data_IF_284687477027
#
_entry.id   IF_284687477027
#
_cell.length_a   1.000
_cell.length_b   1.000
_cell.length_c   1.000
_cell.angle_alpha   90.00
_cell.angle_beta   90.00
_cell.angle_gamma   90.00
#
_symmetry.space_group_name_H-M   'P 1'
#
loop_
_entity.id
_entity.type
_entity.pdbx_description
1 polymer ?
#
# COMPACT_ATOMS: atom_id res chain seq x y z
N UNK A 1 3.79 -48.53 -67.29
CA UNK A 1 3.12 -47.56 -68.77
C UNK A 1 2.23 -47.66 -67.94
N UNK A 2 1.42 -46.96 -67.04
CA UNK A 2 -0.09 -46.16 -67.06
C UNK A 2 0.15 -45.05 -66.44
N UNK A 3 -0.33 -43.83 -66.76
CA UNK A 3 -0.54 -42.68 -66.33
C UNK A 3 -1.85 -42.87 -65.37
N UNK A 4 -1.70 -41.94 -64.35
CA UNK A 4 -2.23 -41.74 -63.49
C UNK A 4 -2.82 -40.42 -63.38
N UNK A 5 -3.93 -39.90 -63.98
CA UNK A 5 -4.85 -38.32 -64.29
C UNK A 5 -4.97 -38.19 -62.80
N UNK A 6 -4.20 -36.70 -61.80
CA UNK A 6 -4.98 -36.23 -60.75
C UNK A 6 -6.06 -35.01 -61.29
N UNK A 7 -7.01 -35.72 -60.40
CA UNK A 7 -8.27 -34.92 -60.38
C UNK A 7 -8.06 -33.89 -59.18
N UNK A 8 -8.32 -32.12 -59.85
CA UNK A 8 -8.37 -31.61 -58.59
C UNK A 8 -9.81 -30.97 -58.63
N UNK A 9 -9.91 -31.42 -57.11
CA UNK A 9 -10.95 -31.39 -56.49
C UNK A 9 -10.83 -29.78 -55.29
N UNK A 10 -11.28 -27.98 -55.85
CA UNK A 10 -11.69 -27.02 -55.58
C UNK A 10 -12.20 -26.96 -54.63
N UNK A 11 -11.69 -27.54 -52.66
CA UNK A 11 -13.11 -27.09 -51.76
C UNK A 11 -12.84 -25.35 -51.96
N UNK A 12 -13.27 -25.08 -51.87
CA UNK A 12 -13.84 -23.25 -51.18
C UNK A 12 -14.18 -23.52 -49.60
N UNK A 13 -13.21 -23.42 -48.61
CA UNK A 13 -12.89 -23.33 -47.56
C UNK A 13 -13.42 -21.77 -46.95
N UNK A 14 -15.18 -21.94 -46.47
CA UNK A 14 -15.18 -19.95 -46.23
C UNK A 14 -14.23 -19.73 -44.75
N UNK A 15 -13.41 -18.75 -44.81
CA UNK A 15 -13.22 -18.29 -44.10
C UNK A 15 -13.98 -17.68 -42.91
N UNK A 16 -14.03 -18.08 -42.16
CA UNK A 16 -14.54 -17.88 -40.56
C UNK A 16 -13.44 -17.39 -39.97
N UNK A 17 -12.81 -16.42 -40.22
CA UNK A 17 -11.84 -15.58 -39.27
C UNK A 17 -12.81 -14.92 -37.87
N UNK A 18 -12.52 -16.23 -37.33
CA UNK A 18 -12.93 -15.74 -35.04
C UNK A 18 -11.17 -15.01 -35.01
N UNK A 19 -11.90 -13.26 -35.46
CA UNK A 19 -10.72 -12.65 -34.25
C UNK A 19 -10.80 -12.81 -32.86
N UNK A 20 -9.79 -13.68 -32.82
CA UNK A 20 -9.30 -13.72 -31.25
C UNK A 20 -8.77 -12.36 -30.77
N UNK A 21 -9.27 -11.83 -30.32
CA UNK A 21 -8.29 -10.24 -29.59
C UNK A 21 -7.84 -10.66 -28.62
N UNK A 22 -6.50 -11.16 -28.89
CA UNK A 22 -5.30 -10.76 -28.18
C UNK A 22 -5.96 -9.65 -27.19
N UNK A 23 -5.83 -9.80 -26.10
CA UNK A 23 -6.05 -8.70 -25.17
C UNK A 23 -4.21 -8.34 -24.87
N UNK A 24 -3.75 -7.74 -25.16
CA UNK A 24 -2.45 -6.95 -24.67
C UNK A 24 -2.76 -6.44 -24.28
N UNK A 25 -1.56 -6.77 -22.79
CA UNK A 25 -1.86 -5.91 -21.70
C UNK A 25 -1.44 -4.35 -22.00
N UNK A 26 -2.30 -3.66 -21.05
CA UNK A 26 -2.38 -2.22 -21.23
C UNK A 26 -1.32 -1.93 -21.36
N UNK A 27 -0.54 -1.30 -22.16
CA UNK A 27 0.79 -0.54 -22.45
C UNK A 27 0.01 1.24 -21.90
N UNK A 28 -0.42 0.46 -21.09
CA UNK A 28 -1.15 2.18 -20.75
C UNK A 28 -0.78 3.40 -19.93
N UNK A 29 -0.30 4.11 -20.09
CA UNK A 29 0.06 5.33 -19.22
C UNK A 29 -0.76 5.18 -17.45
N UNK A 30 0.01 5.63 -16.61
CA UNK A 30 -0.21 5.31 -14.92
C UNK A 30 -1.71 6.27 -14.72
N UNK A 31 -2.37 5.15 -14.00
CA UNK A 31 -4.05 5.14 -13.86
C UNK A 31 -3.92 6.53 -13.27
N UNK A 32 -3.34 7.76 -12.86
CA UNK A 32 -3.16 8.64 -11.48
C UNK A 32 -2.91 9.94 -12.86
N UNK A 33 -3.82 11.11 -12.18
CA UNK A 33 -3.97 12.15 -13.13
C UNK A 33 -2.21 12.46 -12.85
N UNK A 34 -1.68 13.19 -14.26
CA UNK A 34 -0.20 13.61 -14.38
C UNK A 34 -0.33 15.07 -12.95
N UNK A 35 0.89 15.41 -12.56
CA UNK A 35 0.79 16.62 -11.24
C UNK A 35 0.17 15.57 -10.13
N UNK A 36 -0.09 14.59 -9.83
CA UNK A 36 -0.40 13.90 -8.33
C UNK A 36 0.63 13.70 -7.48
N UNK A 37 0.47 14.17 -6.28
CA UNK A 37 2.01 13.90 -5.17
C UNK A 37 1.50 12.31 -5.41
N UNK A 38 2.25 11.51 -5.31
CA UNK A 38 1.99 10.01 -5.36
C UNK A 38 3.43 9.67 -4.59
N UNK A 39 3.31 8.84 -3.32
CA UNK A 39 4.31 8.30 -2.67
C UNK A 39 3.95 6.51 -2.39
N UNK A 40 4.97 6.04 -2.50
CA UNK A 40 4.77 4.48 -2.72
C UNK A 40 5.70 4.26 -1.38
N UNK A 41 5.27 2.76 -0.75
CA UNK A 41 5.71 2.41 0.00
C UNK A 41 6.68 0.96 -0.29
N UNK A 42 8.24 1.02 0.08
CA UNK A 42 8.90 -0.35 -0.51
C UNK A 42 9.05 -1.05 1.15
N UNK A 43 8.72 -2.36 0.84
CA UNK A 43 8.83 -2.83 2.08
C UNK A 43 10.46 -3.96 1.97
N UNK A 44 10.83 -4.16 3.33
CA UNK A 44 12.14 -4.66 3.46
C UNK A 44 12.44 -6.08 2.75
N UNK A 45 11.42 -6.42 2.65
CA UNK A 45 10.90 -7.86 2.17
C UNK A 45 11.07 -8.30 0.65
N UNK A 46 11.03 -7.00 0.26
CA UNK A 46 10.54 -6.32 -1.60
C UNK A 46 11.95 -5.78 -1.81
N UNK A 47 12.90 -5.96 -1.19
CA UNK A 47 13.23 -4.19 -1.71
C UNK A 47 13.93 -4.39 -3.14
N UNK A 48 14.90 -5.76 -3.62
CA UNK A 48 14.90 -5.22 -4.98
C UNK A 48 13.96 -5.83 -6.31
N UNK A 49 12.68 -5.95 -5.88
CA UNK A 49 11.86 -5.94 -6.85
C UNK A 49 11.06 -4.59 -6.75
N UNK A 50 11.18 -3.70 -5.57
CA UNK A 50 10.80 -2.28 -5.68
C UNK A 50 11.71 -1.48 -6.13
N UNK A 51 12.79 -1.66 -5.48
CA UNK A 51 13.72 -0.84 -6.68
C UNK A 51 13.48 -0.57 -7.71
N UNK A 52 13.67 -1.92 -8.58
CA UNK A 52 13.14 -1.79 -9.98
C UNK A 52 11.96 -1.04 -10.58
N UNK A 53 11.01 -0.97 -9.83
CA UNK A 53 9.47 -0.23 -10.04
C UNK A 53 9.76 0.70 -9.75
N UNK A 54 10.56 1.65 -8.74
CA UNK A 54 10.67 2.69 -8.11
C UNK A 54 11.48 3.81 -9.57
N UNK A 55 12.37 3.07 -9.82
CA UNK A 55 13.18 3.41 -11.35
C UNK A 55 12.42 3.64 -12.40
N UNK A 56 11.54 2.62 -12.35
CA UNK A 56 11.15 2.84 -13.91
C UNK A 56 9.86 3.77 -14.14
N UNK A 57 9.29 4.14 -12.84
CA UNK A 57 8.30 4.90 -12.68
C UNK A 57 8.18 6.34 -12.04
N UNK A 58 10.34 6.61 -12.13
CA UNK A 58 10.71 8.23 -11.07
C UNK A 58 9.98 8.72 -11.35
N UNK A 59 9.55 9.23 -12.96
CA UNK A 59 8.86 10.98 -13.29
C UNK A 59 7.74 10.56 -12.58
N UNK A 60 6.78 9.91 -11.98
CA UNK A 60 5.83 9.54 -11.60
C UNK A 60 5.76 9.94 -9.71
N UNK A 61 6.73 8.99 -9.46
CA UNK A 61 6.55 9.07 -8.09
C UNK A 61 7.29 10.28 -7.44
N UNK A 62 6.24 10.76 -6.34
CA UNK A 62 6.62 11.93 -5.51
C UNK A 62 7.86 11.59 -4.15
N UNK A 63 7.60 10.58 -3.36
CA UNK A 63 8.52 10.28 -2.59
C UNK A 63 8.25 9.08 -2.10
N UNK A 64 9.03 8.01 -1.40
CA UNK A 64 8.88 6.54 -1.15
C UNK A 64 9.33 6.98 0.32
N UNK A 65 8.49 5.67 1.18
CA UNK A 65 8.44 5.16 2.24
C UNK A 65 9.21 4.30 2.66
N UNK A 66 9.94 4.20 3.19
CA UNK A 66 10.81 2.43 3.32
C UNK A 66 10.42 2.11 4.59
N UNK A 67 9.65 0.98 4.79
CA UNK A 67 9.34 0.40 5.81
C UNK A 67 9.61 -1.00 5.84
N UNK A 68 10.03 -1.18 7.06
CA UNK A 68 10.05 -0.29 8.09
C UNK A 68 11.26 -0.97 9.20
N UNK A 69 11.33 0.44 9.91
CA UNK A 69 11.92 0.53 11.37
C UNK A 69 10.94 -0.32 12.34
N UNK A 70 11.33 -1.13 13.25
CA UNK A 70 10.23 -1.61 14.64
C UNK A 70 11.07 -1.82 15.78
N UNK A 71 10.15 -2.23 17.18
CA UNK A 71 11.14 -2.59 17.71
C UNK A 71 11.86 -4.04 18.00
N UNK A 72 12.85 -4.30 18.13
CA UNK A 72 13.45 -5.34 18.54
C UNK A 72 14.87 -5.42 19.86
N UNK A 73 13.62 -6.06 21.04
CA UNK A 73 14.32 -6.64 22.53
C UNK A 73 14.59 -5.30 22.81
N UNK A 74 13.39 -4.50 22.94
CA UNK A 74 13.11 -3.25 23.44
C UNK A 74 13.59 -1.72 22.85
N UNK A 75 14.26 -2.30 21.77
CA UNK A 75 15.20 -0.96 20.75
C UNK A 75 14.43 -0.48 19.91
N UNK A 76 14.62 0.51 18.94
CA UNK A 76 14.54 1.13 18.00
C UNK A 76 15.04 0.09 16.74
N UNK A 77 14.81 -0.55 15.78
CA UNK A 77 15.62 -1.12 14.86
C UNK A 77 15.13 -1.36 13.24
N UNK A 78 16.47 -0.65 13.01
CA UNK A 78 16.31 -0.64 10.94
C UNK A 78 17.13 -1.58 10.23
N UNK A 79 15.97 -2.72 9.86
CA UNK A 79 16.78 -3.68 8.99
C UNK A 79 17.96 -3.14 7.95
N UNK A 80 18.58 -4.13 7.76
CA UNK A 80 20.03 -4.05 6.60
C UNK A 80 19.19 -3.70 5.48
N UNK A 81 18.32 -4.71 4.71
CA UNK A 81 17.63 -4.58 3.67
C UNK A 81 17.07 -3.25 3.30
N UNK A 82 16.31 -2.65 4.43
CA UNK A 82 15.98 -1.45 4.49
C UNK A 82 16.89 -0.16 4.28
N UNK A 83 18.30 -0.41 4.70
CA UNK A 83 19.20 0.58 4.27
C UNK A 83 20.18 0.58 3.42
N UNK A 84 19.95 -0.93 2.62
CA UNK A 84 20.23 -1.09 1.31
C UNK A 84 19.67 -0.74 0.43
N UNK A 85 18.12 -0.65 0.57
CA UNK A 85 17.21 -0.37 -0.47
C UNK A 85 17.52 1.60 -0.49
N UNK A 86 17.35 1.96 0.81
CA UNK A 86 18.04 3.64 0.57
C UNK A 86 19.07 3.70 0.13
N UNK A 87 20.66 3.11 0.51
CA UNK A 87 21.61 2.99 -0.69
C UNK A 87 21.21 3.02 -2.03
N UNK A 88 20.75 2.27 -2.37
CA UNK A 88 20.06 1.72 -3.89
C UNK A 88 19.76 2.82 -4.64
N UNK A 89 18.19 3.55 -3.73
CA UNK A 89 17.45 4.48 -4.33
C UNK A 89 18.36 6.07 -4.64
N UNK A 90 19.29 6.61 -3.69
CA UNK A 90 19.76 7.30 -3.47
C UNK A 90 21.26 6.92 -4.47
N UNK A 91 21.75 6.24 -5.04
CA UNK A 91 22.43 6.10 -6.38
C UNK A 91 21.99 6.37 -7.67
N UNK A 92 20.63 6.13 -7.44
CA UNK A 92 19.71 5.99 -9.00
C UNK A 92 19.11 7.35 -8.97
N UNK A 93 18.52 7.76 -7.92
CA UNK A 93 18.45 9.12 -8.35
C UNK A 93 19.12 10.31 -7.87
N UNK A 94 20.25 10.30 -8.86
CA UNK A 94 21.25 11.32 -8.80
C UNK A 94 20.77 12.36 -9.66
N UNK A 95 19.85 12.66 -10.50
CA UNK A 95 19.24 13.99 -11.02
C UNK A 95 18.22 14.52 -10.46
N UNK A 96 17.17 13.88 -9.91
CA UNK A 96 15.86 14.57 -9.35
C UNK A 96 15.85 13.74 -7.47
N UNK A 97 16.90 14.39 -6.58
CA UNK A 97 16.49 13.00 -5.58
C UNK A 97 14.80 13.87 -4.90
N UNK A 98 14.78 12.41 -4.81
CA UNK A 98 12.70 12.35 -4.35
C UNK A 98 13.03 12.33 -2.91
N UNK A 99 12.50 12.65 -1.73
CA UNK A 99 11.98 12.48 -0.64
C UNK A 99 11.93 10.74 -0.18
N UNK A 100 12.36 10.59 0.75
CA UNK A 100 12.61 9.07 1.15
C UNK A 100 12.72 9.16 2.64
N UNK A 101 11.33 8.53 2.79
CA UNK A 101 10.79 8.82 4.91
C UNK A 101 11.19 7.45 5.01
N UNK A 102 11.41 7.26 6.76
CA UNK A 102 11.66 6.21 7.15
C UNK A 102 10.45 5.61 8.11
N UNK A 103 9.43 4.60 7.54
CA UNK A 103 8.42 4.22 8.08
C UNK A 103 8.83 3.39 9.23
N UNK A 104 8.43 3.55 10.91
CA UNK A 104 8.29 3.41 12.03
C UNK A 104 6.98 2.68 12.49
N UNK A 105 6.62 1.39 12.67
CA UNK A 105 5.32 0.70 13.36
C UNK A 105 6.09 0.35 14.71
N UNK A 106 4.56 0.04 15.33
CA UNK A 106 4.92 -0.60 16.48
C UNK A 106 4.67 -2.40 16.34
N UNK A 107 5.92 -2.79 15.49
CA UNK A 107 5.39 -4.06 15.58
C UNK A 107 6.84 -4.52 16.66
N UNK A 108 7.05 -5.93 17.26
CA UNK A 108 8.30 -5.89 18.29
C UNK A 108 8.55 -7.24 18.11
N UNK A 109 10.02 -7.43 17.79
CA UNK A 109 10.50 -8.83 18.07
C UNK A 109 11.26 -8.76 19.21
N UNK A 110 11.12 -10.24 19.58
CA UNK A 110 11.84 -10.74 20.44
C UNK A 110 12.20 -12.43 20.21
N UNK A 111 13.69 -12.03 20.29
CA UNK A 111 14.27 -13.43 19.74
C UNK A 111 13.67 -14.16 18.38
N UNK A 112 12.85 -15.48 18.30
CA UNK A 112 12.28 -15.49 17.27
C UNK A 112 10.76 -14.91 17.20
N UNK A 113 10.11 -14.66 18.33
CA UNK A 113 8.70 -14.40 18.39
C UNK A 113 8.51 -12.82 17.79
N UNK A 114 7.64 -12.62 17.05
CA UNK A 114 6.73 -11.38 16.46
C UNK A 114 5.60 -11.17 17.33
N UNK A 115 5.22 -9.67 17.51
CA UNK A 115 4.25 -9.05 17.76
C UNK A 115 3.71 -7.86 17.22
N UNK A 116 2.82 -8.46 16.39
CA UNK A 116 2.45 -7.11 15.12
C UNK A 116 1.53 -6.05 15.78
N UNK A 117 1.78 -4.93 16.10
CA UNK A 117 0.79 -3.69 16.44
C UNK A 117 0.85 -4.26 17.67
N UNK A 118 1.95 -3.53 18.51
CA UNK A 118 1.58 -3.95 20.16
C UNK A 118 1.80 -2.55 20.69
N UNK A 119 0.50 -2.60 21.28
CA UNK A 119 0.32 -1.05 22.36
C UNK A 119 1.14 -1.32 23.27
N UNK A 120 1.25 -2.39 23.82
CA UNK A 120 2.47 -2.17 25.27
C UNK A 120 3.65 -1.14 24.76
N UNK A 121 4.16 -1.64 23.83
CA UNK A 121 5.79 -1.18 23.10
C UNK A 121 4.89 0.49 23.54
N UNK A 122 4.13 0.73 22.83
CA UNK A 122 3.71 2.17 22.93
C UNK A 122 3.39 2.95 23.92
N UNK A 123 2.70 2.36 25.20
CA UNK A 123 2.50 2.72 26.26
C UNK A 123 4.06 3.35 26.75
N UNK A 124 4.82 2.37 26.58
CA UNK A 124 6.06 2.69 27.26
C UNK A 124 6.75 4.00 26.51
N UNK A 125 6.66 3.98 24.88
CA UNK A 125 7.30 5.20 24.49
C UNK A 125 7.03 6.67 24.18
N UNK A 126 5.58 6.04 24.69
CA UNK A 126 4.98 7.39 24.62
C UNK A 126 4.46 8.05 25.37
N UNK A 127 5.11 7.40 26.85
CA UNK A 127 4.92 7.66 28.81
C UNK A 127 5.58 9.44 28.53
N UNK A 128 5.01 10.02 29.46
CA UNK A 128 5.68 11.54 29.93
C UNK A 128 6.68 11.42 30.08
N UNK A 129 7.33 10.47 30.50
CA UNK A 129 9.05 10.51 30.81
C UNK A 129 9.61 10.22 29.46
N UNK A 130 9.11 9.30 28.54
CA UNK A 130 9.80 8.69 27.31
C UNK A 130 9.55 9.34 26.18
N UNK A 131 8.61 10.05 25.85
CA UNK A 131 8.23 10.39 24.82
C UNK A 131 9.13 11.45 24.11
N UNK A 132 9.73 12.06 24.93
CA UNK A 132 10.76 13.05 24.10
C UNK A 132 12.34 12.45 23.64
N UNK A 133 11.84 11.67 24.68
CA UNK A 133 13.15 10.84 24.63
C UNK A 133 13.17 9.73 23.24
N UNK A 134 11.99 9.00 23.13
CA UNK A 134 12.13 8.45 22.17
C UNK A 134 11.79 9.11 20.52
N UNK A 135 11.30 10.38 20.12
CA UNK A 135 11.00 11.37 19.55
C UNK A 135 12.68 11.42 19.06
N UNK A 136 13.51 11.96 19.91
CA UNK A 136 14.76 12.59 19.60
C UNK A 136 15.52 10.93 18.77
N UNK A 137 14.90 9.87 19.52
CA UNK A 137 15.76 8.49 18.78
C UNK A 137 15.59 8.37 17.52
N UNK A 138 13.65 8.54 17.29
CA UNK A 138 13.82 8.79 15.75
C UNK A 138 14.27 9.72 14.69
N UNK A 139 14.52 10.79 15.63
CA UNK A 139 15.12 12.69 14.78
C UNK A 139 16.92 11.50 14.76
N UNK A 140 17.43 11.17 15.63
CA UNK A 140 18.89 11.29 15.28
C UNK A 140 18.78 9.04 14.42
N UNK A 141 18.12 8.77 14.32
CA UNK A 141 18.07 7.46 13.75
C UNK A 141 17.65 8.05 11.92
N UNK A 142 16.97 8.90 11.62
CA UNK A 142 16.67 9.38 10.38
C UNK A 142 17.55 10.40 9.72
N UNK A 143 18.68 10.83 10.61
CA UNK A 143 19.50 11.51 10.14
C UNK A 143 20.50 10.73 10.30
N UNK A 144 20.91 10.08 10.75
CA UNK A 144 22.06 8.97 10.71
C UNK A 144 22.13 8.16 8.90
N UNK A 145 20.91 7.84 8.94
CA UNK A 145 20.91 7.48 7.54
C UNK A 145 20.62 8.06 6.34
N UNK A 146 20.60 9.19 6.74
CA UNK A 146 19.89 10.22 5.69
C UNK A 146 18.26 10.06 5.06
N UNK A 147 17.91 9.94 5.74
CA UNK A 147 16.33 10.06 5.28
C UNK A 147 15.87 11.16 5.44
N UNK A 148 14.92 12.16 4.42
CA UNK A 148 13.80 13.32 4.40
C UNK A 148 12.99 13.74 5.00
N UNK A 149 12.58 11.93 5.99
CA UNK A 149 11.36 12.52 7.01
C UNK A 149 11.74 11.21 7.52
N UNK A 150 10.30 11.41 8.55
CA UNK A 150 9.97 10.43 9.37
C UNK A 150 8.49 10.12 9.16
N UNK A 151 8.02 8.65 8.88
CA UNK A 151 6.77 8.50 8.83
C UNK A 151 6.23 7.94 9.85
N UNK A 152 5.37 7.67 11.17
CA UNK A 152 4.63 7.03 11.96
C UNK A 152 3.65 6.56 11.93
N UNK A 153 3.51 4.90 12.00
CA UNK A 153 2.46 3.67 11.33
C UNK A 153 2.27 3.22 12.43
N UNK A 154 1.57 3.90 13.80
CA UNK A 154 1.22 3.65 15.39
C UNK A 154 -0.08 3.01 15.00
N UNK A 155 -0.28 1.98 15.07
CA UNK A 155 -1.63 1.25 15.00
C UNK A 155 -2.76 0.73 15.95
N UNK A 156 -3.82 0.15 16.07
CA UNK A 156 -4.27 0.04 17.48
C UNK A 156 -4.60 1.16 19.07
N UNK A 157 -4.23 2.04 18.12
CA UNK A 157 -4.86 2.79 19.34
C UNK A 157 -6.23 3.30 19.83
N UNK A 158 -7.08 2.36 18.54
CA UNK A 158 -8.70 3.66 18.69
C UNK A 158 -9.86 3.55 19.78
N UNK A 159 -8.85 2.21 20.46
CA UNK A 159 -9.94 1.50 21.81
C UNK A 159 -9.40 2.53 22.73
N UNK A 160 -8.66 3.01 23.10
CA UNK A 160 -8.00 3.56 23.96
C UNK A 160 -7.33 5.11 23.90
N UNK A 161 -8.22 5.80 24.50
CA UNK A 161 -7.94 7.39 24.98
C UNK A 161 -7.18 8.00 25.49
N UNK A 162 -6.32 7.09 26.58
CA UNK A 162 -5.27 7.68 27.42
C UNK A 162 -4.04 7.66 26.58
N UNK A 163 -3.91 6.72 25.59
CA UNK A 163 -3.12 5.81 24.44
C UNK A 163 -3.11 7.18 23.37
N UNK A 164 -4.12 7.45 22.86
CA UNK A 164 -4.41 8.46 21.90
C UNK A 164 -4.07 10.25 22.72
N UNK A 165 -4.31 10.22 23.42
CA UNK A 165 -3.02 11.35 24.47
C UNK A 165 -1.94 11.48 24.66
N UNK A 166 -1.74 10.74 24.63
CA UNK A 166 0.16 10.16 24.82
C UNK A 166 0.22 10.30 23.29
N UNK A 167 0.15 9.82 22.13
CA UNK A 167 0.33 9.74 21.53
C UNK A 167 0.32 11.38 20.54
N UNK A 168 -0.50 12.11 20.48
CA UNK A 168 -0.78 13.27 20.11
C UNK A 168 0.42 14.65 20.89
N UNK A 169 0.60 14.12 22.31
CA UNK A 169 1.47 14.86 23.10
C UNK A 169 3.23 14.60 22.50
N UNK A 170 3.37 13.30 22.06
CA UNK A 170 4.38 12.98 21.62
C UNK A 170 4.24 13.45 19.35
N UNK A 171 3.93 13.48 18.77
CA UNK A 171 3.67 14.10 17.99
C UNK A 171 4.09 15.24 17.84
N UNK A 172 3.50 16.07 19.12
CA UNK A 172 3.73 17.72 18.99
C UNK A 172 5.44 18.07 18.88
N UNK A 173 5.97 16.85 20.33
CA UNK A 173 7.48 17.38 20.26
C UNK A 173 8.12 16.38 18.98
N UNK A 174 7.64 15.19 18.45
CA UNK A 174 7.90 15.10 17.41
C UNK A 174 8.31 15.94 15.83
N UNK A 175 7.04 16.79 15.70
CA UNK A 175 7.14 17.52 14.95
C UNK A 175 8.09 18.85 15.26
N UNK A 176 8.53 19.37 16.54
CA UNK A 176 9.01 20.41 17.18
C UNK A 176 11.13 20.24 16.28
N UNK A 177 11.22 18.45 16.87
CA UNK A 177 12.48 18.23 16.66
C UNK A 177 12.74 17.64 15.34
N UNK A 178 11.93 17.66 14.47
CA UNK A 178 11.82 16.97 12.71
C UNK A 178 12.06 18.71 12.29
N UNK A 179 11.26 19.42 12.81
CA UNK A 179 11.58 20.82 12.35
C UNK A 179 12.66 21.35 11.97
N UNK A 180 13.00 21.51 13.03
CA UNK A 180 14.62 21.60 13.83
C UNK A 180 16.00 21.01 13.20
N UNK A 181 15.38 19.75 12.50
CA UNK A 181 16.26 18.96 12.26
C UNK A 181 16.23 19.26 10.65
N UNK A 182 15.70 19.36 9.66
CA UNK A 182 14.88 20.05 8.41
C UNK A 182 14.16 18.41 8.21
N UNK A 183 13.28 17.71 9.09
CA UNK A 183 12.83 16.50 8.54
C UNK A 183 11.82 16.94 8.31
N UNK A 184 10.52 16.14 7.29
CA UNK A 184 9.23 16.03 7.02
C UNK A 184 8.74 14.45 8.15
N UNK A 185 7.37 15.07 8.60
CA UNK A 185 6.70 14.00 8.99
C UNK A 185 5.27 13.84 8.66
N UNK A 186 5.26 12.29 8.35
CA UNK A 186 4.22 11.83 8.08
C UNK A 186 3.00 10.94 9.14
N UNK A 187 2.29 11.29 9.45
CA UNK A 187 1.56 10.18 10.67
C UNK A 187 0.01 9.12 9.38
N UNK A 188 0.48 7.78 9.88
CA UNK A 188 -0.48 7.12 9.32
C UNK A 188 -1.71 6.65 9.82
N UNK A 189 -3.01 6.67 9.43
CA UNK A 189 -4.18 6.50 10.31
C UNK A 189 -5.02 5.44 9.93
N UNK A 190 -5.34 4.88 10.46
CA UNK A 190 -6.61 3.41 10.84
C UNK A 190 -7.57 4.37 10.53
N UNK A 191 -8.68 3.51 9.35
CA UNK A 191 -9.74 4.08 8.92
C UNK A 191 -10.90 4.24 9.75
N UNK A 192 -10.79 3.33 11.23
CA UNK A 192 -11.74 3.30 12.37
C UNK A 192 -11.33 4.49 13.45
N UNK A 193 -10.26 5.06 13.35
CA UNK A 193 -10.02 6.15 14.27
C UNK A 193 -11.24 6.96 14.93
N UNK A 194 -11.02 7.34 16.08
CA UNK A 194 -12.57 8.55 16.55
C UNK A 194 -12.01 9.85 16.04
N UNK A 195 -11.41 10.42 14.65
CA UNK A 195 -11.08 11.35 14.58
C UNK A 195 -11.50 12.63 14.83
N UNK A 196 -13.27 12.42 14.63
CA UNK A 196 -13.83 14.06 15.61
C UNK A 196 -13.40 14.28 17.09
N UNK A 197 -13.19 13.54 18.14
CA UNK A 197 -12.73 13.87 19.50
C UNK A 197 -11.66 13.81 19.16
N UNK A 198 -10.60 13.65 18.26
CA UNK A 198 -9.14 13.95 18.31
C UNK A 198 -8.32 15.67 18.25
N UNK A 199 -7.47 16.12 18.49
CA UNK A 199 -6.86 17.55 17.84
C UNK A 199 -5.92 16.89 17.56
N UNK A 200 -5.61 17.28 16.02
CA UNK A 200 -4.71 16.68 15.23
C UNK A 200 -3.68 17.99 15.06
N UNK A 201 -2.45 17.91 15.56
CA UNK A 201 -1.49 18.94 15.63
C UNK A 201 -1.47 19.16 13.89
N UNK A 202 -0.99 21.04 13.72
CA UNK A 202 -0.52 21.22 12.34
C UNK A 202 0.85 20.65 12.09
N UNK A 203 1.81 20.33 10.65
CA UNK A 203 2.75 20.73 10.09
C UNK A 203 2.85 18.92 9.65
N UNK A 204 2.35 18.12 10.30
CA UNK A 204 2.38 16.32 9.96
C UNK A 204 1.82 16.32 8.25
N UNK A 205 2.07 15.40 7.32
CA UNK A 205 0.66 15.46 6.27
C UNK A 205 0.21 13.45 6.69
N UNK A 206 -0.82 14.18 6.91
CA UNK A 206 -1.75 12.64 7.93
C UNK A 206 -2.45 11.90 6.41
N UNK A 207 -2.10 10.89 6.44
CA UNK A 207 -2.28 10.11 5.95
C UNK A 207 -3.43 8.45 6.01
N UNK A 208 -4.95 8.40 5.26
CA UNK A 208 -5.58 7.19 6.22
C UNK A 208 -5.60 6.42 5.08
N UNK A 209 -5.23 5.07 5.51
CA UNK A 209 -5.43 4.04 4.87
C UNK A 209 -6.88 3.86 4.31
N UNK A 210 -6.89 3.66 3.76
CA UNK A 210 -8.45 3.33 2.45
C UNK A 210 -7.80 2.39 2.05
N UNK A 211 -8.22 0.76 2.45
CA UNK A 211 -8.26 -0.21 2.45
C UNK A 211 -8.34 -1.63 3.93
N UNK A 212 -8.59 -2.59 3.83
CA UNK A 212 -8.78 -3.25 4.13
C UNK A 212 -10.38 -3.54 5.11
N UNK A 213 -10.94 -2.83 4.08
CA UNK A 213 -12.52 -2.75 4.25
C UNK A 213 -13.03 -4.76 4.15
N UNK A 214 -12.55 -5.18 3.46
CA UNK A 214 -12.42 -6.98 3.61
C UNK A 214 -10.55 -7.39 3.58
N UNK A 215 -10.45 -8.21 4.53
CA UNK A 215 -9.21 -9.40 4.35
C UNK A 215 -8.87 -10.67 5.18
N UNK A 216 -8.09 -10.36 6.27
CA UNK A 216 -7.77 -11.51 6.85
C UNK A 216 -8.53 -11.34 7.83
N UNK A 217 -9.88 -12.53 8.37
CA UNK A 217 -10.52 -12.62 9.03
C UNK A 217 -12.03 -11.96 8.63
N UNK A 218 -12.44 -11.41 7.77
CA UNK A 218 -13.41 -11.04 6.98
C UNK A 218 -14.27 -12.02 5.54
N UNK A 219 -15.37 -11.64 5.55
CA UNK A 219 -15.75 -12.36 4.39
C UNK A 219 -14.90 -11.85 3.30
N UNK A 220 -15.19 -13.07 2.09
CA UNK A 220 -13.94 -12.22 0.91
C UNK A 220 -15.12 -10.96 0.23
N UNK A 221 -14.07 -10.34 -0.58
CA UNK A 221 -14.49 -8.71 -0.56
C UNK A 221 -13.45 -7.95 -1.56
N UNK A 222 -13.79 -6.79 -2.00
CA UNK A 222 -12.88 -5.30 -2.35
C UNK A 222 -11.67 -5.02 -1.01
N UNK A 223 -10.85 -4.85 -0.96
CA UNK A 223 -9.97 -3.64 -0.07
C UNK A 223 -10.85 -2.37 0.35
N UNK A 224 -10.89 -2.29 -0.79
CA UNK A 224 -12.01 -1.05 -0.72
C UNK A 224 -13.30 -0.38 -2.07
N UNK A 225 -14.20 0.10 -1.57
CA UNK A 225 -15.21 0.67 -2.49
C UNK A 225 -15.47 1.78 -2.83
N UNK A 226 -16.06 2.17 -3.13
CA UNK A 226 -16.51 3.82 -3.59
C UNK A 226 -17.43 4.35 -2.60
N UNK A 227 -18.35 3.83 -1.70
CA UNK A 227 -18.69 3.94 -0.53
C UNK A 227 -18.06 4.21 0.55
N UNK A 228 -17.13 3.22 0.27
CA UNK A 228 -16.21 3.16 2.13
C UNK A 228 -15.43 4.47 1.76
N UNK A 229 -14.62 4.81 0.29
CA UNK A 229 -13.96 5.58 0.35
C UNK A 229 -14.52 7.42 0.87
N UNK A 230 -15.90 7.30 0.31
CA UNK A 230 -16.54 8.57 0.38
C UNK A 230 -17.08 9.19 2.04
N UNK A 231 -17.00 7.59 2.82
CA UNK A 231 -17.27 7.69 4.11
C UNK A 231 -15.82 7.84 4.95
N UNK A 232 -14.44 7.50 4.11
CA UNK A 232 -13.42 8.00 4.74
C UNK A 232 -13.25 9.49 4.82
N UNK A 233 -13.43 10.08 3.26
CA UNK A 233 -13.19 11.10 2.96
C UNK A 233 -14.50 12.15 4.02
N UNK A 234 -15.76 12.02 4.25
CA UNK A 234 -16.06 12.69 4.47
C UNK A 234 -16.00 12.47 6.59
N UNK A 235 -15.30 11.51 6.94
CA UNK A 235 -14.89 11.16 7.82
C UNK A 235 -13.39 12.27 8.29
N UNK A 236 -12.46 12.42 7.45
CA UNK A 236 -11.31 12.91 8.03
C UNK A 236 -11.55 14.17 7.08
N UNK A 237 -12.07 14.69 6.06
CA UNK A 237 -11.72 15.67 5.74
C UNK A 237 -11.30 17.07 6.45
N UNK A 238 -11.29 17.20 7.82
CA UNK A 238 -11.15 18.26 8.53
C UNK A 238 -9.75 18.33 9.00
N UNK A 239 -8.53 17.13 8.45
CA UNK A 239 -7.54 17.22 9.23
C UNK A 239 -6.36 18.23 7.97
N UNK A 240 -5.93 18.66 8.93
CA UNK A 240 -4.41 19.50 8.21
C UNK A 240 -3.80 18.67 7.15
N UNK A 241 -3.94 18.69 5.65
CA UNK A 241 -2.51 18.22 5.33
C UNK A 241 -2.97 16.98 4.89
N UNK A 242 -4.14 16.15 5.03
CA UNK A 242 -4.80 15.14 4.40
C UNK A 242 -4.54 14.44 2.47
N UNK A 243 -3.97 13.69 3.24
CA UNK A 243 -4.01 12.34 2.02
C UNK A 243 -4.16 10.82 2.54
N UNK A 244 -4.27 9.96 1.54
CA UNK A 244 -4.85 8.80 1.59
C UNK A 244 -4.17 7.94 0.84
N UNK A 245 -3.94 6.67 1.59
CA UNK A 245 -3.44 5.25 0.96
C UNK A 245 -4.49 4.23 0.05
N UNK A 246 -3.86 3.97 -0.51
CA UNK A 246 -4.62 2.63 -1.63
C UNK A 246 -3.58 1.70 -1.68
N UNK A 247 -4.44 0.65 -1.48
CA UNK A 247 -3.42 -0.65 -1.63
C UNK A 247 -3.75 -1.68 -2.82
N UNK A 248 -2.83 -2.26 -3.67
CA UNK A 248 -2.97 -3.04 -4.58
C UNK A 248 -3.27 -4.34 -4.10
N UNK A 249 -3.19 -5.55 -5.10
CA UNK A 249 -3.00 -6.36 -4.86
C UNK A 249 -4.32 -6.80 -4.06
N UNK A 250 -4.65 -8.11 -3.42
CA UNK A 250 -6.23 -8.41 -2.57
C UNK A 250 -5.18 -10.00 -1.89
N UNK A 251 -6.67 -10.51 -1.59
CA UNK A 251 -6.26 -11.73 -0.79
C UNK A 251 -7.42 -12.79 -1.79
N UNK A 252 -6.74 -14.43 -1.37
CA UNK A 252 -7.62 -15.44 -1.82
C UNK A 252 -8.19 -15.98 -0.27
N UNK A 253 -9.19 -16.63 -0.46
CA UNK A 253 -10.02 -17.09 0.41
C UNK A 253 -10.58 -18.27 0.45
N UNK A 254 -9.80 -19.43 0.86
CA UNK A 254 -10.41 -20.43 1.24
C UNK A 254 -11.96 -21.14 1.98
N UNK A 255 -13.09 -21.18 1.10
CA UNK A 255 -13.75 -21.43 1.78
C UNK A 255 -14.23 -21.93 2.94
N UNK A 256 -13.40 -23.24 2.57
CA UNK A 256 -13.76 -24.63 3.86
C UNK A 256 -13.06 -24.07 5.33
N UNK A 257 -11.74 -23.20 5.29
CA UNK A 257 -11.04 -22.84 6.44
C UNK A 257 -11.66 -21.22 6.89
N UNK A 258 -12.24 -20.23 5.70
CA UNK A 258 -12.34 -18.91 6.02
C UNK A 258 -10.87 -18.46 6.11
N UNK A 259 -9.67 -19.21 5.95
CA UNK A 259 -8.51 -18.67 5.42
C UNK A 259 -8.21 -17.98 4.95
N UNK A 260 -7.38 -16.81 4.50
CA UNK A 260 -6.77 -15.67 3.97
C UNK A 260 -5.54 -15.71 3.53
N UNK A 261 -5.14 -15.66 2.12
CA UNK A 261 -3.46 -15.57 1.84
C UNK A 261 -4.08 -13.96 1.38
N UNK A 262 -3.15 -13.48 1.60
CA UNK A 262 -2.28 -12.06 1.08
C UNK A 262 -1.93 -12.36 -0.35
N UNK A 263 -2.41 -11.20 -1.50
CA UNK A 263 -1.92 -11.26 -2.80
C UNK A 263 -1.31 -10.19 -3.45
N UNK A 264 0.13 -10.47 -4.13
CA UNK A 264 -0.25 -9.13 -5.14
C UNK A 264 -0.81 -9.24 -6.16
N UNK A 265 -0.98 -7.99 -6.98
CA UNK A 265 -1.84 -8.17 -8.32
C UNK A 265 -1.29 -9.24 -9.79
N UNK A 266 0.02 -9.11 -9.79
CA UNK A 266 0.46 -10.55 -10.25
C UNK A 266 -0.02 -11.78 -9.83
N UNK A 267 0.27 -11.77 -8.66
CA UNK A 267 0.47 -13.58 -8.20
C UNK A 267 -1.32 -13.58 -8.13
N UNK A 268 -1.92 -12.62 -8.38
CA UNK A 268 -3.52 -12.91 -8.46
C UNK A 268 -3.64 -12.61 -9.92
N UNK A 269 -2.78 -12.49 -10.79
CA UNK A 269 -3.04 -12.69 -12.07
C UNK A 269 -2.92 -14.00 -12.82
N UNK A 270 -1.75 -14.42 -12.58
CA UNK A 270 -1.32 -15.62 -12.42
C UNK A 270 -1.91 -16.57 -11.70
N UNK A 271 -2.64 -16.39 -11.08
CA UNK A 271 -3.51 -17.40 -10.01
C UNK A 271 -4.95 -17.58 -11.61
N UNK A 272 -5.09 -16.76 -11.84
CA UNK A 272 -6.33 -16.51 -12.45
C UNK A 272 -6.39 -17.62 -14.08
N UNK A 273 -4.84 -17.09 -14.31
CA UNK A 273 -4.45 -17.45 -15.80
C UNK A 273 -3.60 -19.12 -15.60
N UNK A 274 -3.35 -20.09 -14.32
CA UNK A 274 -3.45 -21.26 -14.28
C UNK A 274 -4.54 -21.83 -14.01
N UNK A 275 -5.60 -21.65 -13.12
CA UNK A 275 -6.76 -22.14 -13.40
C UNK A 275 -7.86 -21.92 -14.16
N UNK A 276 -7.36 -20.65 -15.40
CA UNK A 276 -8.38 -20.40 -16.60
C UNK A 276 -9.22 -20.06 -16.57
N UNK A 277 -9.31 -18.92 -15.58
CA UNK A 277 -10.97 -18.15 -15.36
C UNK A 277 -10.29 -16.55 -15.78
N UNK A 278 -11.50 -15.81 -16.01
CA UNK A 278 -11.17 -14.67 -16.53
C UNK A 278 -11.60 -13.74 -15.10
N UNK A 279 -10.72 -13.35 -14.23
CA UNK A 279 -11.16 -12.01 -13.77
C UNK A 279 -12.51 -11.49 -14.35
N UNK A 280 -13.44 -10.64 -13.31
CA UNK A 280 -14.48 -9.86 -13.64
C UNK A 280 -14.25 -8.56 -12.65
N UNK A 281 -14.58 -7.39 -13.11
CA UNK A 281 -15.00 -6.47 -12.40
C UNK A 281 -15.71 -5.71 -11.89
N UNK A 282 -15.80 -5.52 -10.47
CA UNK A 282 -16.66 -5.55 -9.97
C UNK A 282 -17.34 -3.71 -10.22
N UNK A 283 -18.77 -3.70 -10.00
CA UNK A 283 -19.26 -2.34 -10.48
C UNK A 283 -19.31 -1.64 -9.46
N UNK A 284 -19.34 -1.84 -8.47
CA UNK A 284 -19.58 -1.19 -6.95
C UNK A 284 -17.96 -0.42 -6.48
N UNK A 285 -17.45 -1.78 -6.37
CA UNK A 285 -15.87 -0.94 -6.08
C UNK A 285 -14.75 -1.13 -7.37
N UNK A 286 -14.67 -1.27 -8.57
CA UNK A 286 -13.92 -1.37 -9.40
C UNK A 286 -13.27 -2.55 -9.36
N UNK A 287 -13.14 -3.23 -8.25
CA UNK A 287 -11.75 -4.34 -7.95
C UNK A 287 -12.15 -5.52 -8.93
N UNK A 288 -11.12 -6.59 -9.28
CA UNK A 288 -11.32 -7.41 -10.14
C UNK A 288 -11.68 -8.59 -9.00
N UNK A 289 -12.26 -9.56 -9.32
CA UNK A 289 -12.31 -10.83 -8.60
C UNK A 289 -12.75 -11.89 -9.68
N UNK A 290 -12.54 -13.44 -8.93
CA UNK A 290 -13.17 -14.50 -9.29
C UNK A 290 -12.64 -15.93 -8.77
N UNK A 291 -13.37 -16.73 -8.86
CA UNK A 291 -13.29 -18.21 -8.19
C UNK A 291 -12.75 -19.52 -9.07
N UNK A 292 -12.28 -20.29 -8.00
CA UNK A 292 -12.01 -20.91 -9.03
C UNK A 292 -11.78 -22.48 -7.65
N UNK A 293 -11.23 -23.73 -8.05
CA UNK A 293 -11.30 -24.67 -7.09
C UNK A 293 -9.73 -25.71 -7.20
N UNK A 294 -9.69 -26.01 -6.12
CA UNK A 294 -7.94 -26.50 -5.71
C UNK A 294 -8.62 -27.43 -4.55
N UNK A 295 -8.08 -28.91 -4.79
CA UNK A 295 -7.69 -29.78 -3.70
C UNK A 295 -9.40 -30.40 -3.09
N UNK A 296 -10.69 -29.75 -3.94
CA UNK A 296 -11.81 -30.24 -3.77
C UNK A 296 -12.60 -28.66 -2.94
N UNK A 297 -11.55 -27.94 -2.63
CA UNK A 297 -12.28 -26.49 -1.71
C UNK A 297 -11.99 -25.37 -2.75
N UNK A 298 -13.02 -24.61 -2.46
CA UNK A 298 -13.49 -23.32 -3.34
C UNK A 298 -12.80 -22.16 -2.63
N UNK A 299 -12.23 -21.01 -3.55
CA UNK A 299 -11.66 -20.29 -3.73
C UNK A 299 -12.25 -19.17 -4.28
N UNK A 300 -12.06 -17.85 -3.14
CA UNK A 300 -12.35 -16.57 -4.03
C UNK A 300 -11.32 -15.54 -4.10
N UNK A 301 -10.82 -15.28 -4.62
CA UNK A 301 -9.89 -14.05 -5.45
C UNK A 301 -10.42 -12.23 -5.41
N UNK A 302 -10.34 -11.49 -4.61
CA UNK A 302 -10.58 -10.20 -5.14
C UNK A 302 -9.19 -9.53 -4.80
N UNK A 303 -9.09 -8.59 -6.20
CA UNK A 303 -7.93 -7.71 -5.91
C UNK A 303 -7.92 -6.89 -6.88
N UNK A 304 -7.08 -5.44 -6.09
CA UNK A 304 -7.13 -4.12 -7.09
C UNK A 304 -5.79 -4.11 -7.59
N UNK A 305 -6.41 -3.84 -9.30
CA UNK A 305 -5.19 -3.92 -10.02
C UNK A 305 -5.09 -2.05 -10.16
N UNK A 306 -4.17 -1.71 -11.28
CA UNK A 306 -3.75 -0.16 -11.78
C UNK A 306 -5.02 0.53 -11.73
N UNK A 307 -6.27 0.04 -12.73
CA UNK A 307 -7.38 0.59 -13.00
C UNK A 307 -8.29 0.51 -11.87
N UNK A 308 -8.71 -0.40 -10.77
CA UNK A 308 -8.94 -0.03 -9.62
C UNK A 308 -8.70 1.28 -8.60
N UNK A 309 -7.18 1.20 -8.60
CA UNK A 309 -6.70 2.15 -8.05
C UNK A 309 -6.46 3.60 -8.79
N UNK A 310 -7.19 3.97 -10.19
CA UNK A 310 -7.25 4.87 -10.64
C UNK A 310 -8.49 5.24 -10.66
N UNK A 311 -9.85 4.58 -10.47
CA UNK A 311 -10.69 5.21 -10.34
C UNK A 311 -10.87 5.15 -8.45
N UNK A 312 -10.28 4.67 -7.96
CA UNK A 312 -10.78 5.18 -6.28
C UNK A 312 -9.71 6.48 -5.75
N UNK A 313 -8.56 6.62 -6.24
CA UNK A 313 -8.08 7.96 -6.51
C UNK A 313 -9.05 9.02 -7.15
N UNK A 314 -9.74 8.84 -8.49
CA UNK A 314 -10.53 9.62 -8.64
C UNK A 314 -11.88 9.72 -8.13
N UNK A 315 -12.31 8.81 -7.39
CA UNK A 315 -13.32 9.37 -6.15
C UNK A 315 -13.55 10.23 -5.25
N UNK A 316 -11.82 9.93 -4.60
CA UNK A 316 -11.04 10.81 -3.59
C UNK A 316 -11.31 12.59 -4.56
N UNK A 317 -10.70 12.12 -5.47
CA UNK A 317 -10.81 13.64 -5.82
C UNK A 317 -12.13 14.22 -5.85
N UNK A 318 -12.91 13.38 -6.59
CA UNK A 318 -14.54 14.30 -6.57
C UNK A 318 -15.10 14.30 -5.28
N UNK A 319 -14.86 13.36 -4.26
CA UNK A 319 -14.93 13.76 -2.99
C UNK A 319 -14.38 15.19 -2.15
N UNK A 320 -12.95 15.67 -2.68
CA UNK A 320 -12.49 16.60 -2.24
C UNK A 320 -12.38 17.90 -3.42
N UNK A 321 -13.02 17.78 -4.93
CA UNK A 321 -13.53 18.65 -5.50
C UNK A 321 -11.89 19.06 -5.99
N UNK A 322 -10.87 18.44 -5.80
CA UNK A 322 -9.46 19.00 -6.09
C UNK A 322 -8.67 17.27 -6.29
N UNK A 323 -7.61 17.34 -7.05
CA UNK A 323 -6.48 16.14 -6.83
C UNK A 323 -6.04 16.44 -4.92
N UNK A 324 -6.31 15.02 -4.67
CA UNK A 324 -5.25 14.54 -3.84
C UNK A 324 -3.88 14.48 -3.62
N UNK A 325 -3.44 14.05 -2.66
CA UNK A 325 -1.83 13.17 -2.86
C UNK A 325 -2.58 11.95 -2.73
N UNK A 326 -1.96 10.85 -2.82
CA UNK A 326 -2.12 9.39 -3.02
C UNK A 326 -0.65 9.22 -2.40
N UNK A 327 -0.96 7.96 -1.61
CA UNK A 327 -0.26 6.44 -1.31
C UNK A 327 -0.05 5.23 -1.42
N UNK A 328 0.80 4.52 -2.32
CA UNK A 328 0.26 3.29 -2.77
C UNK A 328 1.01 1.97 -1.78
N UNK A 329 0.20 1.47 -1.20
CA UNK A 329 0.66 0.05 -0.44
C UNK A 329 0.13 -1.20 -1.39
N UNK A 330 1.66 -1.63 -1.77
CA UNK A 330 2.72 -1.20 -1.64
C UNK A 330 3.98 -1.29 -3.35
N UNK A 331 4.27 -0.93 -3.69
CA UNK A 331 5.38 -1.80 -4.95
C UNK A 331 5.65 -3.18 -4.63
N UNK A 332 5.81 -3.79 -5.65
CA UNK A 332 6.03 -5.38 -5.66
C UNK A 332 6.46 -5.54 -6.91
#
# INVERSE_FOLDING_TARGET
MKEKTFICILALCCLLGGCGAAHKAPTGNPPFREGRQLTVWSAYWDCQESVTVIDRCTDRISAVSLFAAYFRDGALFLPEETQETLRALRRSDAGDPKPIYLSVVNDVTEGEKTIQKDTEILRSVLSPHQAEGHARELVALAKEYGFDGIEIDYEKLREDPDLWEQFLSFEEILLSLAQEAGLKVRIILEPGIPVKTLSFPQGAAYVVMCYNLHGIGTEPGPKADLAFLRALYDRFAGLPNLSFALANGGFDWEEASGKAVSLTEKDAAALAEAHQVLPRRDAASGALSFSYTQDSTRHTVWYADSETLALWAAELDACAGKTVPISIWRVD
#
